data_IF_104417765682
#
_entry.id   IF_104417765682
#
_cell.length_a   1.000
_cell.length_b   1.000
_cell.length_c   1.000
_cell.angle_alpha   90.00
_cell.angle_beta   90.00
_cell.angle_gamma   90.00
#
_symmetry.space_group_name_H-M   'P 1'
#
loop_
_entity.id
_entity.type
_entity.pdbx_description
1 polymer ?
#
# COMPACT_ATOMS: atom_id res chain seq x y z
N UNK A 1 3.14 -12.07 -12.08
CA UNK A 1 3.10 -13.66 -11.73
C UNK A 1 4.62 -14.05 -11.23
N UNK A 2 5.74 -13.80 -11.68
CA UNK A 2 6.93 -14.33 -11.43
C UNK A 2 7.09 -13.88 -10.10
N UNK A 3 6.84 -12.87 -9.73
CA UNK A 3 7.34 -12.28 -7.63
C UNK A 3 7.05 -13.23 -6.78
N UNK A 4 5.39 -14.54 -7.27
CA UNK A 4 4.81 -15.00 -6.09
C UNK A 4 5.37 -16.44 -6.38
N UNK A 5 6.33 -16.72 -7.33
CA UNK A 5 6.82 -18.28 -7.65
C UNK A 5 7.79 -18.70 -6.93
N UNK A 6 8.17 -17.80 -5.90
CA UNK A 6 9.36 -18.33 -4.75
C UNK A 6 8.55 -18.62 -3.71
N UNK A 7 7.93 -18.78 -3.38
CA UNK A 7 6.64 -19.08 -2.16
C UNK A 7 6.61 -18.27 -1.31
N UNK A 8 7.48 -17.08 -1.23
CA UNK A 8 7.54 -15.62 -0.28
C UNK A 8 6.35 -14.92 -0.58
N UNK A 9 5.50 -14.18 -0.04
CA UNK A 9 4.94 -12.98 0.09
C UNK A 9 5.30 -12.04 -0.66
N UNK A 10 4.77 -10.92 -0.87
CA UNK A 10 4.90 -9.52 -1.34
C UNK A 10 3.98 -8.25 -0.36
N UNK A 11 5.06 -7.43 -0.57
CA UNK A 11 4.16 -6.04 -0.10
C UNK A 11 3.04 -5.57 -1.41
N UNK A 12 2.08 -4.89 -1.64
CA UNK A 12 1.40 -4.60 -2.33
C UNK A 12 0.63 -2.99 -1.84
N UNK A 13 1.90 -2.36 -2.23
CA UNK A 13 1.70 -0.65 -2.21
C UNK A 13 0.68 0.11 -3.42
N UNK A 14 -0.64 0.62 -2.59
CA UNK A 14 -1.75 1.23 -3.43
C UNK A 14 -1.71 2.54 -2.75
N UNK A 15 -2.55 3.60 -3.28
CA UNK A 15 -2.80 4.39 -2.89
C UNK A 15 -4.26 4.79 -2.87
N UNK A 16 -5.18 5.93 -2.19
CA UNK A 16 -6.59 5.80 -2.29
C UNK A 16 -6.67 6.38 -4.04
N UNK A 17 -6.39 5.43 -5.38
CA UNK A 17 -6.69 6.11 -6.42
C UNK A 17 -7.10 4.73 -6.87
N UNK A 18 -8.28 4.93 -7.18
CA UNK A 18 -8.82 3.68 -8.00
C UNK A 18 -9.59 2.75 -6.72
N UNK A 19 -10.06 1.54 -6.67
CA UNK A 19 -10.52 1.14 -6.27
C UNK A 19 -9.53 -0.80 -5.38
N UNK A 20 -9.46 0.22 -4.30
CA UNK A 20 -8.64 -1.14 -3.55
C UNK A 20 -9.34 -2.29 -3.42
N UNK A 21 -11.07 -2.66 -2.51
CA UNK A 21 -11.77 -3.59 -3.23
C UNK A 21 -12.08 -4.25 -4.03
N UNK A 22 -11.65 -3.61 -5.32
CA UNK A 22 -12.14 -4.57 -6.41
C UNK A 22 -10.75 -5.45 -6.86
N UNK A 23 -9.66 -5.17 -5.77
CA UNK A 23 -8.65 -5.94 -6.13
C UNK A 23 -8.49 -7.24 -5.18
N UNK A 24 -9.33 -7.05 -3.98
CA UNK A 24 -9.52 -7.93 -3.04
C UNK A 24 -10.91 -8.94 -3.62
N UNK A 25 -11.88 -8.54 -3.86
CA UNK A 25 -12.57 -9.00 -4.97
C UNK A 25 -11.70 -10.75 -6.31
N UNK A 26 -10.67 -9.65 -6.92
CA UNK A 26 -9.78 -10.19 -7.72
C UNK A 26 -9.43 -11.74 -7.32
N UNK A 27 -8.76 -10.95 -6.11
CA UNK A 27 -7.87 -12.25 -5.07
C UNK A 27 -8.30 -13.46 -5.12
N UNK A 28 -9.42 -13.39 -4.54
CA UNK A 28 -10.14 -14.37 -4.11
C UNK A 28 -10.40 -15.35 -5.37
N UNK A 29 -10.51 -14.56 -6.71
CA UNK A 29 -10.50 -15.91 -7.77
C UNK A 29 -9.29 -16.60 -8.53
N UNK A 30 -7.90 -16.12 -8.11
CA UNK A 30 -6.82 -16.32 -8.54
C UNK A 30 -6.11 -17.15 -7.31
N UNK A 31 -6.91 -17.46 -5.79
CA UNK A 31 -6.34 -18.50 -4.84
C UNK A 31 -5.16 -17.07 -4.20
N UNK A 32 -4.77 -15.91 -4.30
CA UNK A 32 -4.63 -14.81 -3.86
C UNK A 32 -5.06 -14.85 -2.42
N UNK A 33 -4.37 -14.65 -1.30
CA UNK A 33 -4.57 -14.51 0.16
C UNK A 33 -4.36 -12.78 0.57
N UNK A 34 -4.84 -11.89 -0.01
CA UNK A 34 -4.65 -10.41 0.84
C UNK A 34 -4.85 -10.19 1.71
N UNK A 35 -3.78 -9.68 2.71
CA UNK A 35 -3.74 -9.37 4.13
C UNK A 35 -3.89 -7.64 3.98
N UNK A 36 -4.71 -6.92 4.76
CA UNK A 36 -4.74 -5.20 4.67
C UNK A 36 -4.10 -4.54 5.96
N UNK A 37 -2.96 -4.15 5.55
CA UNK A 37 -2.55 -3.52 6.90
C UNK A 37 -2.95 -2.10 7.38
N UNK A 38 -3.78 -1.93 8.22
CA UNK A 38 -4.32 -0.36 8.07
C UNK A 38 -4.63 -0.13 9.75
N UNK A 39 -4.60 1.15 10.46
CA UNK A 39 -5.12 1.67 11.55
C UNK A 39 -6.74 1.14 11.60
N UNK A 40 -6.62 0.25 13.04
CA UNK A 40 -8.22 0.42 13.15
C UNK A 40 -8.79 1.42 13.52
N UNK A 41 -8.73 2.41 13.95
CA UNK A 41 -9.17 3.76 14.36
C UNK A 41 -9.48 4.67 12.85
N UNK A 42 -9.08 4.36 11.62
CA UNK A 42 -9.63 4.43 10.33
C UNK A 42 -10.40 3.94 9.98
N UNK A 43 -11.06 2.61 10.08
CA UNK A 43 -12.15 2.26 9.82
C UNK A 43 -13.59 2.87 9.63
N UNK A 44 -13.51 3.75 8.27
CA UNK A 44 -15.03 4.20 8.24
C UNK A 44 -16.24 3.16 8.12
N UNK A 45 -16.94 3.94 7.52
CA UNK A 45 -18.50 3.35 7.82
C UNK A 45 -18.24 2.53 6.59
N UNK A 46 -17.75 2.40 5.57
CA UNK A 46 -17.88 1.56 4.55
C UNK A 46 -16.81 0.01 5.01
N UNK A 47 -16.13 0.32 6.00
CA UNK A 47 -15.50 -1.29 6.18
C UNK A 47 -16.20 -1.57 7.02
N UNK A 48 -16.82 -1.31 8.18
CA UNK A 48 -18.37 -1.14 8.96
C UNK A 48 -19.60 -2.24 8.16
N UNK A 49 -19.59 -1.45 7.14
CA UNK A 49 -20.50 -2.20 6.14
C UNK A 49 -19.91 -3.75 5.61
N UNK A 50 -18.73 -3.61 4.88
CA UNK A 50 -18.50 -4.56 5.20
C UNK A 50 -17.80 -6.38 5.50
N UNK A 51 -17.59 -5.34 6.83
CA UNK A 51 -17.48 -6.66 8.21
C UNK A 51 -18.73 -7.25 8.12
N UNK A 52 -19.95 -6.60 8.19
CA UNK A 52 -21.73 -6.85 8.61
C UNK A 52 -21.88 -7.74 7.23
N UNK A 53 -21.48 -7.30 6.13
CA UNK A 53 -21.90 -8.30 5.24
C UNK A 53 -20.84 -9.41 4.85
N UNK A 54 -19.67 -9.16 5.58
CA UNK A 54 -18.57 -10.11 5.16
C UNK A 54 -17.71 -10.58 6.54
N UNK A 55 -18.63 -11.26 7.45
CA UNK A 55 -17.42 -11.16 9.10
C UNK A 55 -16.26 -12.17 8.93
N UNK A 56 -16.11 -13.01 7.65
CA UNK A 56 -14.40 -13.35 7.15
C UNK A 56 -13.83 -12.16 6.86
N UNK A 57 -14.11 -11.40 6.42
CA UNK A 57 -13.28 -9.76 6.01
C UNK A 57 -12.45 -9.28 7.60
N UNK A 58 -13.07 -9.31 8.65
CA UNK A 58 -12.02 -9.15 9.84
C UNK A 58 -10.42 -9.86 9.56
N UNK A 59 -10.75 -11.19 9.49
CA UNK A 59 -9.35 -12.06 9.16
C UNK A 59 -8.23 -11.75 8.73
N UNK A 60 -8.95 -10.66 7.53
CA UNK A 60 -8.03 -9.68 6.34
C UNK A 60 -7.23 -9.13 6.69
N UNK A 61 -7.65 -8.61 8.10
CA UNK A 61 -6.77 -7.09 8.23
C UNK A 61 -6.00 -7.36 9.31
N UNK A 62 -4.81 -6.74 9.38
CA UNK A 62 -3.74 -6.76 10.14
C UNK A 62 -4.01 -5.30 10.71
N UNK A 63 -4.00 -4.89 12.29
CA UNK A 63 -4.10 -3.79 12.71
C UNK A 63 -2.52 -3.50 12.80
N UNK A 64 -2.57 -2.05 12.39
CA UNK A 64 -1.62 -1.64 12.70
C UNK A 64 -1.50 -0.92 14.22
N UNK A 65 -0.46 -0.89 15.23
CA UNK A 65 -0.16 0.19 16.28
C UNK A 65 -0.44 -0.98 17.44
N UNK A 66 -0.81 -2.23 17.05
CA UNK A 66 -0.46 -3.41 18.25
C UNK A 66 0.45 -3.88 18.39
N UNK A 67 0.74 -4.42 19.44
CA UNK A 67 2.71 -4.85 19.53
C UNK A 67 2.45 -6.13 18.16
N UNK A 68 1.40 -6.95 18.19
CA UNK A 68 1.82 -8.23 17.43
C UNK A 68 1.98 -8.08 15.99
N UNK A 69 1.58 -6.84 15.67
CA UNK A 69 1.34 -6.13 14.49
C UNK A 69 2.52 -6.80 13.30
N UNK A 70 3.79 -6.61 13.81
CA UNK A 70 5.02 -6.88 12.72
C UNK A 70 5.06 -8.60 12.69
N UNK A 71 4.86 -9.26 13.86
CA UNK A 71 4.66 -11.17 13.91
C UNK A 71 4.26 -10.82 13.22
N UNK A 72 2.06 -10.86 13.19
CA UNK A 72 1.40 -11.14 12.02
C UNK A 72 1.52 -11.10 10.36
N UNK A 73 2.77 -9.70 10.19
CA UNK A 73 2.96 -9.26 8.90
C UNK A 73 3.66 -10.61 8.55
N UNK A 74 4.84 -10.68 9.33
CA UNK A 74 5.77 -12.27 8.78
C UNK A 74 5.15 -13.10 8.87
N UNK A 75 4.08 -13.51 9.52
CA UNK A 75 3.61 -14.80 9.26
C UNK A 75 2.83 -15.50 8.50
N UNK A 76 1.95 -13.82 7.62
CA UNK A 76 1.42 -14.13 6.84
C UNK A 76 2.55 -14.30 5.51
N UNK A 77 3.18 -13.44 5.45
CA UNK A 77 4.78 -13.57 4.39
C UNK A 77 5.14 -14.72 4.07
N UNK A 78 5.68 -15.18 5.16
CA UNK A 78 6.07 -16.61 5.05
C UNK A 78 5.22 -17.46 4.96
N UNK A 79 3.55 -17.57 4.84
CA UNK A 79 2.40 -18.57 4.15
C UNK A 79 2.69 -17.64 3.01
N UNK A 80 3.26 -17.30 2.25
CA UNK A 80 2.86 -16.37 0.72
C UNK A 80 1.70 -15.68 0.69
N UNK A 81 1.15 -15.04 1.64
CA UNK A 81 0.54 -13.91 1.60
C UNK A 81 0.26 -12.65 0.61
N UNK A 82 -0.09 -11.94 0.69
CA UNK A 82 0.43 -10.59 0.26
C UNK A 82 -0.14 -9.63 0.88
N UNK A 83 0.84 -8.47 1.60
CA UNK A 83 0.21 -7.37 2.61
C UNK A 83 0.04 -6.18 1.63
N UNK A 84 -1.60 -6.23 2.06
CA UNK A 84 -1.65 -4.92 1.10
C UNK A 84 -1.45 -3.56 2.36
N UNK A 85 -1.12 -2.31 1.52
CA UNK A 85 -0.55 -1.02 1.85
C UNK A 85 -1.27 -0.13 1.33
N UNK A 86 -1.63 1.62 1.95
CA UNK A 86 -1.96 2.30 1.07
C UNK A 86 -0.95 3.23 1.42
N UNK A 87 -0.08 4.09 0.74
CA UNK A 87 0.85 4.12 0.98
C UNK A 87 1.06 6.23 1.28
N UNK A 88 -0.41 6.43 0.76
CA UNK A 88 -0.37 7.57 -0.01
C UNK A 88 -0.79 8.67 1.54
N UNK A 89 -0.51 7.72 2.50
CA UNK A 89 -1.75 8.92 3.91
C UNK A 89 -0.49 8.85 4.61
N UNK A 90 0.19 9.81 4.94
CA UNK A 90 0.96 9.75 6.31
C UNK A 90 -0.26 10.07 7.67
N UNK A 91 0.59 9.23 8.80
CA UNK A 91 -0.50 9.39 10.34
C UNK A 91 0.01 10.14 10.70
N UNK A 92 -0.84 11.01 11.46
CA UNK A 92 -0.45 11.74 12.50
C UNK A 92 0.70 11.69 13.44
N UNK A 93 1.22 10.53 13.80
CA UNK A 93 2.05 10.06 14.45
C UNK A 93 3.37 9.22 13.61
N UNK A 94 4.59 9.28 13.12
CA UNK A 94 4.98 8.38 12.17
C UNK A 94 6.28 9.15 11.84
N UNK A 95 7.56 8.61 11.07
CA UNK A 95 8.41 8.97 10.37
C UNK A 95 7.52 9.14 9.07
N UNK A 96 8.10 10.26 8.47
CA UNK A 96 7.50 10.77 7.40
C UNK A 96 9.36 11.14 6.50
N UNK A 97 9.26 11.05 4.96
CA UNK A 97 9.92 11.63 4.21
C UNK A 97 9.10 12.80 3.08
N UNK A 98 9.87 13.54 2.97
CA UNK A 98 9.36 14.71 2.08
C UNK A 98 9.91 14.10 0.51
N UNK A 99 8.73 14.31 -0.51
CA UNK A 99 9.34 14.41 -2.01
C UNK A 99 8.35 15.38 -2.83
N UNK A 100 8.71 15.63 -3.73
CA UNK A 100 8.35 16.48 -4.51
C UNK A 100 6.69 15.72 -5.14
N UNK A 101 5.36 16.40 -5.10
CA UNK A 101 4.48 15.72 -5.75
C UNK A 101 3.52 16.65 -6.11
N UNK A 102 3.02 16.77 -7.42
CA UNK A 102 2.18 17.73 -8.04
C UNK A 102 2.73 19.14 -8.01
N UNK A 103 4.10 19.51 -8.46
CA UNK A 103 4.32 21.07 -7.92
C UNK A 103 5.20 21.39 -6.54
N UNK A 104 4.24 20.49 -5.84
CA UNK A 104 4.59 21.05 -4.14
C UNK A 104 5.25 20.15 -3.55
N UNK A 105 5.81 20.13 -2.13
CA UNK A 105 6.55 19.04 -1.97
C UNK A 105 4.99 18.10 -0.72
N UNK A 106 5.08 17.05 -0.26
CA UNK A 106 4.37 16.31 0.68
C UNK A 106 5.25 15.15 1.46
N UNK A 107 4.60 15.05 2.65
CA UNK A 107 4.96 13.63 3.50
C UNK A 107 4.40 12.50 3.28
N UNK A 108 5.03 11.49 2.82
CA UNK A 108 5.01 10.10 3.09
C UNK A 108 5.26 9.26 3.65
N UNK A 109 4.68 7.98 4.43
CA UNK A 109 5.40 7.43 5.35
C UNK A 109 6.15 6.56 4.99
N UNK A 110 7.09 6.24 6.07
CA UNK A 110 8.44 5.57 5.57
C UNK A 110 8.24 4.27 6.21
N UNK A 111 6.92 4.08 6.45
CA UNK A 111 6.71 2.75 7.16
C UNK A 111 6.54 1.53 6.14
N UNK A 112 6.14 1.72 4.62
CA UNK A 112 6.51 0.35 4.19
C UNK A 112 7.39 0.53 3.73
N UNK A 113 8.13 1.01 3.05
CA UNK A 113 9.32 0.59 2.76
C UNK A 113 10.57 0.44 3.86
N UNK A 114 10.40 0.80 5.10
CA UNK A 114 10.45 0.10 6.10
C UNK A 114 10.75 -1.18 6.47
N UNK A 115 8.93 -1.70 6.10
CA UNK A 115 8.70 -2.95 6.48
C UNK A 115 9.63 -3.92 5.41
N UNK A 116 9.28 -3.15 4.23
CA UNK A 116 10.00 -4.02 3.22
C UNK A 116 11.33 -4.75 3.82
N UNK A 117 12.19 -3.43 3.99
CA UNK A 117 13.75 -3.63 4.88
C UNK A 117 13.88 -4.62 5.71
N UNK A 118 12.63 -4.64 6.79
CA UNK A 118 12.87 -5.74 7.97
C UNK A 118 12.08 -7.27 7.60
N UNK A 119 11.04 -7.63 6.21
CA UNK A 119 10.63 -8.63 5.70
C UNK A 119 11.56 -9.04 4.67
N UNK A 120 12.71 -8.43 4.15
CA UNK A 120 13.59 -8.52 2.72
C UNK A 120 12.70 -9.19 1.40
N UNK A 121 10.95 -8.82 1.77
CA UNK A 121 10.28 -9.07 0.98
C UNK A 121 10.10 -7.99 -0.46
N UNK A 122 9.72 -8.41 -1.87
CA UNK A 122 9.67 -7.34 -2.56
C UNK A 122 8.43 -6.54 -2.48
N UNK A 123 8.37 -5.35 -3.06
CA UNK A 123 7.18 -4.56 -3.20
C UNK A 123 6.44 -4.44 -4.82
N UNK A 124 5.49 -3.97 -4.85
CA UNK A 124 4.64 -4.33 -5.86
C UNK A 124 3.89 -2.83 -5.76
N UNK A 125 3.35 -2.09 -6.72
CA UNK A 125 2.98 -0.92 -7.04
C UNK A 125 1.29 -1.78 -8.09
N UNK A 126 0.37 -0.95 -7.29
CA UNK A 126 -0.74 -1.34 -7.92
C UNK A 126 -2.01 0.11 -7.73
N UNK A 127 -2.75 -0.36 -8.99
CA UNK A 127 -4.13 0.75 -9.24
C UNK A 127 -4.88 0.02 -9.66
N UNK A 128 -6.19 0.59 -9.50
CA UNK A 128 -7.37 -0.31 -10.09
C UNK A 128 -8.71 0.26 -10.19
N UNK A 129 -8.46 1.26 -11.40
CA UNK A 129 -9.03 2.11 -12.19
C UNK A 129 -10.35 1.60 -12.91
N UNK A 130 -11.39 2.45 -12.21
CA UNK A 130 -12.66 2.41 -13.39
C UNK A 130 -12.41 3.03 -14.70
N UNK A 131 -12.97 2.03 -15.43
CA UNK A 131 -12.89 2.21 -17.11
C UNK A 131 -14.54 2.84 -17.24
N UNK A 132 -14.90 3.58 -18.36
CA UNK A 132 -16.11 4.03 -19.03
C UNK A 132 -17.00 3.38 -19.28
N UNK A 133 -16.70 2.26 -19.66
CA UNK A 133 -17.72 0.79 -19.53
C UNK A 133 -18.02 0.62 -18.14
N UNK A 134 -17.54 0.57 -16.67
CA UNK A 134 -17.88 0.25 -16.20
C UNK A 134 -16.93 -0.59 -15.17
N UNK A 135 -16.02 -1.27 -16.48
CA UNK A 135 -14.96 -2.35 -16.58
C UNK A 135 -13.92 -1.61 -14.83
N UNK A 136 -13.55 -2.46 -14.50
CA UNK A 136 -12.10 -2.38 -13.64
C UNK A 136 -11.09 -2.82 -14.46
N UNK A 137 -9.84 -1.65 -14.47
CA UNK A 137 -8.36 -2.39 -15.31
C UNK A 137 -7.51 -2.31 -13.80
N UNK A 138 -7.31 -3.50 -13.85
CA UNK A 138 -6.29 -3.48 -12.09
C UNK A 138 -4.68 -3.91 -12.97
N UNK A 139 -3.87 -2.62 -12.51
CA UNK A 139 -2.36 -2.77 -13.00
C UNK A 139 -1.67 -3.22 -11.53
N UNK A 140 -0.71 -4.29 -11.87
CA UNK A 140 0.93 -4.37 -11.16
C UNK A 140 1.44 -3.26 -11.95
N UNK A 141 2.92 -3.24 -11.01
CA UNK A 141 4.50 -2.57 -11.74
C UNK A 141 5.40 -3.08 -10.18
N UNK A 142 6.29 -3.21 -11.35
CA UNK A 142 7.30 -3.55 -10.57
C UNK A 142 8.04 -2.29 -9.47
N UNK A 143 8.01 -2.81 -8.17
CA UNK A 143 8.66 -1.25 -7.62
C UNK A 143 10.12 -0.80 -8.13
N UNK A 144 11.24 -1.50 -8.32
CA UNK A 144 12.37 -1.26 -9.20
C UNK A 144 12.64 -0.54 -8.58
N UNK A 145 13.39 -0.40 -7.23
CA UNK A 145 13.77 0.34 -6.15
C UNK A 145 15.44 -1.12 -5.73
N UNK A 146 16.98 -1.02 -5.75
CA UNK A 146 17.49 -1.84 -5.51
C UNK A 146 17.60 -1.79 -3.84
N UNK A 147 17.34 -2.72 -3.17
CA UNK A 147 17.80 -3.23 -1.77
C UNK A 147 19.05 -2.65 -1.20
N UNK A 148 18.87 -2.13 -0.13
CA UNK A 148 20.42 -1.59 0.66
C UNK A 148 20.75 -2.88 0.70
N UNK A 149 22.42 -3.08 0.63
CA UNK A 149 23.57 -4.06 0.78
C UNK A 149 24.06 -3.72 2.31
N UNK A 150 23.95 -2.69 2.54
CA UNK A 150 24.49 -2.34 3.90
C UNK A 150 23.59 -1.56 4.56
N UNK A 151 23.54 -1.30 6.34
CA UNK A 151 22.45 -0.49 6.68
C UNK A 151 22.86 0.77 6.90
N UNK A 152 24.11 1.71 6.53
CA UNK A 152 24.13 2.74 5.85
C UNK A 152 23.54 3.40 5.11
N UNK A 153 22.97 2.36 3.58
CA UNK A 153 22.32 2.99 2.52
C UNK A 153 20.95 3.07 3.07
N UNK A 154 20.59 2.19 4.29
CA UNK A 154 18.74 2.23 4.33
C UNK A 154 18.36 3.33 4.69
N UNK A 155 18.75 4.54 5.00
CA UNK A 155 18.45 5.84 4.37
C UNK A 155 17.71 6.33 3.01
N UNK A 156 18.70 6.02 2.23
CA UNK A 156 18.53 6.52 1.06
C UNK A 156 17.78 5.37 0.32
N UNK A 157 17.99 4.61 0.40
CA UNK A 157 16.68 3.27 0.08
C UNK A 157 15.26 4.09 0.37
N UNK A 158 14.98 4.15 1.73
CA UNK A 158 13.82 4.87 1.71
C UNK A 158 13.12 6.19 1.67
N UNK A 159 14.13 7.00 0.95
CA UNK A 159 14.29 8.30 0.00
C UNK A 159 13.58 7.68 -1.48
N UNK A 160 14.80 7.05 -1.96
CA UNK A 160 14.21 6.92 -3.64
C UNK A 160 13.09 5.87 -3.73
N UNK A 161 12.83 5.36 -2.59
CA UNK A 161 11.00 4.10 -2.71
C UNK A 161 10.32 4.86 -2.31
N UNK A 162 10.25 6.14 -1.53
CA UNK A 162 9.28 7.17 -1.51
C UNK A 162 9.39 8.24 -3.34
N UNK A 163 10.07 8.50 -3.51
CA UNK A 163 10.48 9.48 -4.74
C UNK A 163 10.23 8.02 -6.03
N UNK A 164 10.10 7.19 -6.03
CA UNK A 164 9.53 6.15 -7.11
C UNK A 164 8.16 6.00 -6.32
N UNK A 165 7.70 5.55 -5.69
CA UNK A 165 6.08 5.65 -5.46
C UNK A 165 5.43 7.26 -5.28
N UNK A 166 5.79 8.02 -5.45
CA UNK A 166 5.47 10.03 -5.57
C UNK A 166 4.86 9.64 -7.04
N UNK A 167 6.44 9.36 -7.95
CA UNK A 167 6.42 9.77 -9.40
C UNK A 167 5.57 8.34 -10.08
N UNK A 168 5.24 7.20 -9.64
CA UNK A 168 3.64 6.22 -9.87
C UNK A 168 2.53 7.35 -9.46
N UNK A 169 2.50 7.21 -8.23
CA UNK A 169 1.17 7.94 -7.77
C UNK A 169 0.83 9.68 -8.92
N UNK A 170 2.02 9.95 -9.18
CA UNK A 170 1.38 11.44 -10.34
C UNK A 170 1.07 10.43 -11.78
N UNK A 171 1.85 9.60 -11.78
CA UNK A 171 1.21 8.76 -13.12
C UNK A 171 -0.24 8.64 -13.39
N UNK A 172 -0.69 8.49 -12.05
CA UNK A 172 -1.60 7.13 -12.35
C UNK A 172 -3.20 8.71 -11.90
N UNK A 173 -2.87 9.86 -11.07
CA UNK A 173 -3.35 10.87 -11.06
C UNK A 173 -3.55 11.23 -12.72
N UNK A 174 -2.35 11.55 -13.05
CA UNK A 174 -2.59 12.30 -14.45
C UNK A 174 -3.56 11.55 -15.27
N UNK A 175 -3.59 10.12 -15.32
CA UNK A 175 -4.41 8.85 -16.35
C UNK A 175 -5.70 9.41 -15.81
N UNK A 176 -5.96 9.23 -14.75
CA UNK A 176 -7.29 9.08 -14.07
C UNK A 176 -7.49 10.42 -12.39
N UNK A 177 -7.40 11.47 -12.95
CA UNK A 177 -7.64 12.27 -12.15
C UNK A 177 -8.62 12.03 -11.28
N UNK A 178 -10.38 12.08 -11.54
CA UNK A 178 -11.19 11.97 -10.46
C UNK A 178 -10.63 10.69 -9.66
N UNK A 179 -9.95 9.57 -9.90
CA UNK A 179 -10.07 8.67 -9.54
C UNK A 179 -9.04 8.94 -8.01
N UNK A 180 -8.73 9.77 -7.43
CA UNK A 180 -8.08 9.92 -6.53
C UNK A 180 -8.54 10.19 -5.69
N UNK A 181 -9.10 9.67 -4.71
CA UNK A 181 -10.31 9.91 -3.36
C UNK A 181 -9.74 10.48 -2.28
N UNK A 182 -9.16 11.67 -2.81
CA UNK A 182 -8.09 13.51 -1.57
C UNK A 182 -9.64 13.89 -1.24
N UNK A 183 -9.59 14.15 -0.01
CA UNK A 183 -11.50 14.73 0.45
C UNK A 183 -10.56 15.19 1.85
N UNK A 184 -9.10 15.66 2.07
CA UNK A 184 -8.89 16.26 2.78
C UNK A 184 -7.40 17.40 1.95
N UNK A 185 -6.76 17.95 2.79
CA UNK A 185 -5.81 18.94 2.54
C UNK A 185 -4.18 17.79 2.59
N UNK A 186 -3.80 17.70 1.30
CA UNK A 186 -2.78 17.08 1.25
C UNK A 186 -1.22 17.41 0.89
N UNK A 187 -1.38 18.89 0.79
CA UNK A 187 -0.18 19.57 0.98
C UNK A 187 0.24 20.50 2.10
N UNK A 188 -0.71 19.87 3.67
CA UNK A 188 -0.71 20.47 4.73
C UNK A 188 0.84 20.13 5.29
N UNK A 189 1.30 21.16 5.48
CA UNK A 189 2.66 21.03 6.31
C UNK A 189 2.30 20.44 7.33
N UNK A 190 3.06 19.35 7.91
CA UNK A 190 3.02 19.08 8.94
C UNK A 190 3.29 19.82 10.11
N UNK A 191 3.09 20.17 11.76
CA UNK A 191 3.18 20.79 12.26
C UNK A 191 4.23 21.10 12.80
#
# INVERSE_FOLDING_TARGET
MRIMEQGQGCLLLGAHIGSFEALRALGRDHAITLKMLMYRSNLGGATQVLEALDPSYQNTIIPIGQPETMLQVAESLQQGHVIGILGDRSPDTGRTVTVPFLGKDIFLPEGPYRLALATGVPILLLCATRGRDGAYEVRFEPFNVPYPTSRKDRPQFVQDAAERYARWMQEQCAKAPFSWFNFYDYWKELP
#
